data_IF_302444888945
#
_entry.id   IF_302444888945
#
_cell.length_a   1.000
_cell.length_b   1.000
_cell.length_c   1.000
_cell.angle_alpha   90.00
_cell.angle_beta   90.00
_cell.angle_gamma   90.00
#
_symmetry.space_group_name_H-M   'P 1'
#
loop_
_entity.id
_entity.type
_entity.pdbx_description
1 polymer ?
#
# COMPACT_ATOMS: atom_id res chain seq x y z
N UNK A 1 28.56 -37.70 -6.81
CA UNK A 1 28.72 -36.58 -5.97
C UNK A 1 28.99 -35.10 -7.26
N UNK A 2 29.37 -35.05 -8.10
CA UNK A 2 29.77 -33.77 -8.86
C UNK A 2 28.11 -33.49 -9.56
N UNK A 3 27.46 -34.33 -10.09
CA UNK A 3 26.16 -33.96 -10.79
C UNK A 3 24.98 -33.72 -9.73
N UNK A 4 25.25 -34.66 -8.96
CA UNK A 4 23.70 -34.00 -8.22
C UNK A 4 23.53 -32.72 -7.49
N UNK A 5 25.05 -32.19 -6.80
CA UNK A 5 25.31 -30.70 -6.41
C UNK A 5 25.22 -29.69 -7.63
N UNK A 6 25.47 -29.86 -8.91
CA UNK A 6 25.03 -29.09 -10.06
C UNK A 6 23.50 -28.77 -10.31
N UNK A 7 22.84 -30.05 -9.93
CA UNK A 7 21.33 -30.17 -10.40
C UNK A 7 20.81 -29.56 -9.25
N UNK A 8 20.91 -29.58 -8.24
CA UNK A 8 20.82 -28.72 -6.76
C UNK A 8 20.91 -27.59 -6.87
N UNK A 9 21.96 -27.14 -7.10
CA UNK A 9 22.22 -25.60 -7.71
C UNK A 9 21.51 -25.16 -8.69
N UNK A 10 21.03 -25.52 -10.11
CA UNK A 10 19.96 -24.99 -10.69
C UNK A 10 18.52 -25.23 -10.35
N UNK A 11 18.45 -26.04 -9.40
CA UNK A 11 17.08 -26.06 -9.06
C UNK A 11 16.68 -25.06 -7.80
N UNK A 12 17.86 -24.70 -7.00
CA UNK A 12 17.78 -23.70 -6.21
C UNK A 12 17.63 -22.51 -6.96
N UNK A 13 18.38 -22.27 -7.91
CA UNK A 13 18.38 -20.70 -9.36
C UNK A 13 16.99 -20.84 -9.70
N UNK A 14 16.83 -21.83 -10.45
CA UNK A 14 15.10 -21.92 -10.61
C UNK A 14 14.26 -21.67 -9.90
N UNK A 15 14.22 -21.80 -8.42
CA UNK A 15 13.24 -21.76 -7.85
C UNK A 15 13.50 -20.01 -7.41
N UNK A 16 14.62 -19.75 -7.07
CA UNK A 16 14.72 -17.84 -7.02
C UNK A 16 14.65 -17.58 -8.24
N UNK A 17 14.74 -17.78 -9.00
CA UNK A 17 14.36 -16.72 -10.41
C UNK A 17 12.76 -17.46 -10.42
N UNK A 18 12.17 -17.53 -9.99
CA UNK A 18 10.45 -18.17 -10.07
C UNK A 18 9.77 -17.54 -9.23
N UNK A 19 10.74 -16.80 -7.94
CA UNK A 19 10.74 -16.09 -6.92
C UNK A 19 10.43 -14.43 -7.68
N UNK A 20 10.42 -14.14 -8.58
CA UNK A 20 10.83 -12.71 -8.77
C UNK A 20 8.90 -12.20 -9.18
N UNK A 21 8.47 -11.74 -7.83
CA UNK A 21 7.28 -10.77 -8.19
C UNK A 21 7.82 -9.80 -9.09
N UNK A 22 6.94 -9.80 -10.05
CA UNK A 22 6.96 -8.35 -10.89
C UNK A 22 7.38 -7.33 -10.21
N UNK A 23 8.10 -6.35 -10.87
CA UNK A 23 8.83 -5.21 -10.29
C UNK A 23 7.36 -4.38 -10.08
N UNK A 24 6.99 -3.69 -9.02
CA UNK A 24 5.92 -2.75 -8.81
C UNK A 24 6.04 -1.94 -10.11
N UNK A 25 5.14 -1.15 -10.70
CA UNK A 25 4.81 0.18 -11.39
C UNK A 25 5.75 1.15 -10.39
N UNK A 26 6.54 2.24 -11.05
CA UNK A 26 6.86 3.01 -10.35
C UNK A 26 6.17 3.40 -9.17
N UNK A 27 6.29 3.71 -7.90
CA UNK A 27 5.90 4.41 -7.22
C UNK A 27 6.08 5.99 -7.00
N UNK A 28 5.64 6.36 -7.25
CA UNK A 28 5.79 8.22 -7.73
C UNK A 28 5.62 9.16 -6.63
N UNK A 29 6.97 9.78 -5.62
CA UNK A 29 6.82 10.73 -5.10
C UNK A 29 6.18 12.00 -5.17
N UNK A 30 5.96 13.00 -4.02
CA UNK A 30 5.49 12.58 -3.20
C UNK A 30 4.01 11.58 -2.92
N UNK A 31 4.41 10.87 -1.78
CA UNK A 31 3.04 10.16 -1.36
C UNK A 31 2.22 10.51 0.12
N UNK A 32 1.21 9.88 -0.30
CA UNK A 32 0.30 10.22 0.85
C UNK A 32 -0.20 9.31 1.23
N UNK A 33 -0.27 8.38 2.58
CA UNK A 33 -0.42 7.02 3.08
C UNK A 33 -1.74 7.29 3.69
N UNK A 34 -2.45 6.59 4.02
CA UNK A 34 -4.44 7.05 4.95
C UNK A 34 -4.44 5.65 5.18
N UNK A 35 -5.67 5.29 6.15
CA UNK A 35 -5.71 4.20 6.38
C UNK A 35 -7.11 4.03 6.59
N UNK A 36 -8.23 2.90 6.01
CA UNK A 36 -9.25 2.35 6.02
C UNK A 36 -9.65 1.08 7.26
N UNK A 37 -10.56 1.39 7.98
CA UNK A 37 -10.51 0.24 9.03
C UNK A 37 -9.86 0.25 9.95
N UNK A 38 -9.78 -0.71 10.69
CA UNK A 38 -9.16 -1.39 11.68
C UNK A 38 -7.66 -2.62 12.01
N UNK A 39 -6.59 -2.33 12.26
CA UNK A 39 -6.15 -3.90 11.95
C UNK A 39 -5.09 -3.73 12.98
N UNK A 40 -4.46 -4.72 13.51
CA UNK A 40 -3.06 -4.47 14.48
C UNK A 40 -2.16 -4.09 13.66
N UNK A 41 -1.68 -5.14 12.69
CA UNK A 41 -1.03 -4.80 11.37
C UNK A 41 -0.40 -3.00 10.67
N UNK A 42 -1.26 -2.64 11.34
CA UNK A 42 -1.06 -1.11 10.80
C UNK A 42 0.15 -0.50 11.47
N UNK A 43 0.13 -1.03 12.83
CA UNK A 43 1.60 -1.06 13.83
C UNK A 43 2.96 -1.64 12.82
N UNK A 44 3.08 -2.72 12.07
CA UNK A 44 4.12 -3.49 11.73
C UNK A 44 4.29 -2.68 10.02
N UNK A 45 3.13 -2.11 9.58
CA UNK A 45 3.42 -0.98 8.42
C UNK A 45 4.07 0.32 9.01
N UNK A 46 3.80 0.69 9.87
CA UNK A 46 4.22 2.26 10.42
C UNK A 46 6.12 1.91 10.84
N UNK A 47 6.10 0.39 11.56
CA UNK A 47 7.41 0.37 11.86
C UNK A 47 8.70 0.08 10.77
N UNK A 48 7.98 -0.29 10.08
CA UNK A 48 8.68 -0.86 8.77
C UNK A 48 8.68 0.56 7.88
N UNK A 49 7.79 1.38 7.76
CA UNK A 49 8.48 2.65 6.89
C UNK A 49 9.13 3.54 7.77
N UNK A 50 9.42 3.60 8.93
CA UNK A 50 10.42 4.41 9.69
C UNK A 50 11.89 3.49 10.15
N UNK A 51 11.62 1.89 10.07
CA UNK A 51 12.88 1.17 9.92
C UNK A 51 13.53 1.69 8.70
N UNK A 52 12.77 2.26 7.53
CA UNK A 52 13.56 1.84 6.41
C UNK A 52 13.59 3.06 5.91
N UNK A 53 13.00 4.33 6.68
CA UNK A 53 13.20 5.70 5.97
C UNK A 53 12.39 6.27 4.89
N UNK A 54 11.05 5.46 4.69
CA UNK A 54 10.51 5.72 4.08
C UNK A 54 9.45 7.08 3.62
N UNK A 55 10.02 7.86 2.80
CA UNK A 55 9.32 9.98 2.83
C UNK A 55 8.35 9.58 2.25
N UNK A 56 7.46 9.57 3.29
CA UNK A 56 6.16 9.51 3.09
C UNK A 56 5.44 11.09 3.70
N UNK A 57 4.05 10.91 3.80
CA UNK A 57 3.46 11.89 4.68
C UNK A 57 2.72 10.67 5.02
N UNK A 58 1.85 10.50 6.77
CA UNK A 58 1.01 9.50 6.94
C UNK A 58 -0.28 10.13 7.64
N UNK A 59 -1.01 10.25 7.12
CA UNK A 59 -2.18 10.80 7.77
C UNK A 59 -3.37 9.89 8.05
N UNK A 60 -3.72 8.83 8.81
CA UNK A 60 -4.37 7.75 9.32
C UNK A 60 -6.25 8.68 8.96
N UNK A 61 -6.45 9.78 9.02
CA UNK A 61 -7.76 10.09 8.98
C UNK A 61 -7.51 11.22 7.78
N UNK A 62 -6.49 11.29 6.63
CA UNK A 62 -6.54 12.18 5.83
C UNK A 62 -7.62 13.12 4.95
N UNK A 63 -8.05 14.08 4.53
CA UNK A 63 -9.32 14.79 4.35
C UNK A 63 -8.56 15.11 2.76
N UNK A 64 -9.82 15.04 1.95
CA UNK A 64 -9.28 15.60 0.35
C UNK A 64 -8.99 17.45 0.61
N UNK A 65 -8.94 18.25 1.57
CA UNK A 65 -8.49 19.39 1.63
C UNK A 65 -6.85 19.25 2.30
N UNK A 66 -6.85 18.23 2.84
CA UNK A 66 -5.21 17.85 3.14
C UNK A 66 -4.71 17.65 2.17
N UNK A 67 -5.30 16.34 1.10
CA UNK A 67 -3.92 16.34 -0.41
C UNK A 67 -4.05 17.53 -1.29
N UNK A 68 -5.13 18.49 -1.37
CA UNK A 68 -4.68 19.43 -1.88
C UNK A 68 -4.44 20.50 -1.38
N UNK A 69 -3.62 19.69 -0.11
CA UNK A 69 -2.83 21.31 0.61
C UNK A 69 -1.63 20.97 0.03
N UNK A 70 -1.05 19.40 -0.37
CA UNK A 70 -0.13 18.77 -0.82
C UNK A 70 0.99 18.64 0.01
N UNK A 71 2.30 17.53 0.06
CA UNK A 71 3.17 17.31 0.42
C UNK A 71 3.44 18.53 1.81
N UNK A 72 3.72 17.86 3.10
CA UNK A 72 3.92 18.64 4.21
C UNK A 72 3.21 19.38 5.12
N UNK A 73 1.28 19.47 4.46
CA UNK A 73 0.81 19.86 4.72
C UNK A 73 0.52 20.29 6.53
N UNK A 74 0.67 19.47 6.91
CA UNK A 74 1.08 19.79 8.68
C UNK A 74 1.98 18.92 9.36
N UNK A 75 3.13 20.10 8.74
CA UNK A 75 4.57 20.15 9.40
C UNK A 75 4.51 20.83 10.60
N UNK A 76 4.87 20.48 11.65
CA UNK A 76 4.95 21.64 12.87
C UNK A 76 3.58 21.23 13.76
N UNK A 77 2.29 20.65 13.32
CA UNK A 77 1.33 20.47 14.02
C UNK A 77 0.71 19.21 14.28
N UNK A 78 1.66 18.09 13.80
CA UNK A 78 1.36 16.90 14.15
C UNK A 78 0.64 16.10 15.27
N UNK A 79 -0.16 15.62 15.09
CA UNK A 79 -0.90 15.03 15.91
C UNK A 79 -0.31 13.41 16.03
N UNK A 80 -0.20 12.81 17.13
CA UNK A 80 0.73 11.28 17.87
C UNK A 80 0.76 10.49 16.97
N UNK A 81 -0.30 10.06 15.62
CA UNK A 81 -0.40 9.16 14.73
C UNK A 81 -0.23 9.51 13.26
N UNK A 82 0.36 10.88 13.38
CA UNK A 82 0.64 11.39 11.60
C UNK A 82 2.37 11.87 11.49
N UNK A 83 2.87 11.74 10.35
CA UNK A 83 3.64 11.25 10.27
C UNK A 83 4.41 12.45 8.65
N UNK A 84 4.70 13.32 9.20
CA UNK A 84 5.74 14.24 7.97
C UNK A 84 7.29 14.82 7.39
N UNK A 85 7.07 14.44 6.60
CA UNK A 85 8.83 14.04 6.31
C UNK A 85 8.88 15.92 5.32
N UNK A 86 9.44 16.44 5.98
CA UNK A 86 10.22 17.49 5.19
C UNK A 86 11.41 17.65 4.10
N UNK A 87 11.57 16.37 3.11
CA UNK A 87 11.97 16.07 2.26
C UNK A 87 11.82 16.85 0.86
N UNK A 88 10.06 16.92 1.11
CA UNK A 88 9.41 17.57 0.03
C UNK A 88 9.44 19.46 -0.13
N UNK A 89 9.50 19.89 -0.90
CA UNK A 89 8.56 21.25 -0.42
C UNK A 89 7.02 21.45 -0.33
N UNK A 90 7.49 22.26 0.76
CA UNK A 90 5.85 22.49 1.21
C UNK A 90 4.86 22.92 0.46
N UNK A 91 3.36 21.66 -0.21
CA UNK A 91 2.56 21.91 -0.88
C UNK A 91 2.76 21.46 -2.21
N UNK A 92 3.76 20.30 -2.22
CA UNK A 92 4.50 19.69 -3.64
C UNK A 92 2.83 18.88 -3.64
N UNK A 93 2.52 18.56 -4.83
CA UNK A 93 1.16 17.80 -5.36
C UNK A 93 1.36 16.20 -5.26
N UNK A 94 0.99 15.35 -4.16
CA UNK A 94 0.93 14.01 -4.12
C UNK A 94 0.91 13.10 -5.07
N UNK A 95 1.71 12.74 -5.65
CA UNK A 95 1.82 11.61 -6.88
C UNK A 95 1.32 10.13 -6.84
N UNK A 96 1.20 9.58 -5.12
CA UNK A 96 1.00 8.09 -5.04
C UNK A 96 0.03 8.79 -3.90
N UNK A 97 -1.15 8.03 -3.74
CA UNK A 97 -2.28 7.58 -2.49
C UNK A 97 -1.70 5.98 -2.06
N UNK A 98 -1.22 6.00 -0.61
CA UNK A 98 -1.74 4.64 -0.48
C UNK A 98 -2.79 4.47 0.60
N UNK A 99 -3.09 3.21 0.04
CA UNK A 99 -4.49 2.68 1.17
C UNK A 99 -4.07 2.02 2.44
N UNK A 100 -4.03 1.82 3.34
CA UNK A 100 -3.68 0.80 4.34
C UNK A 100 -5.00 0.55 5.15
N UNK A 101 -5.51 -0.81 3.79
CA UNK A 101 -6.78 -1.70 4.06
C UNK A 101 -6.70 -2.77 5.95
N UNK A 102 -7.39 -2.49 6.35
CA UNK A 102 -8.13 -2.74 7.66
C UNK A 102 -8.84 -4.08 7.83
N UNK A 103 -9.44 -4.22 8.79
CA UNK A 103 -10.95 -5.05 9.02
C UNK A 103 -11.42 -3.81 9.08
N UNK A 104 -13.38 -4.38 8.93
CA UNK A 104 -14.06 -3.40 8.46
C UNK A 104 -14.97 -3.14 9.80
N UNK A 105 -15.12 -2.30 10.66
CA UNK A 105 -15.95 -1.98 11.47
C UNK A 105 -17.00 -1.02 10.68
N UNK A 106 -18.24 -1.04 11.86
CA UNK A 106 -19.48 -0.77 11.70
C UNK A 106 -19.66 1.19 11.32
N UNK A 107 -17.99 1.94 11.76
CA UNK A 107 -17.83 2.84 11.46
C UNK A 107 -17.18 3.16 10.26
N UNK A 108 -16.78 2.18 10.15
CA UNK A 108 -16.04 2.58 8.54
C UNK A 108 -16.56 2.39 7.12
N UNK A 109 -17.86 2.70 7.28
CA UNK A 109 -18.86 2.92 6.15
C UNK A 109 -18.76 4.18 5.68
N UNK A 110 -18.85 5.31 6.62
CA UNK A 110 -18.67 6.25 5.88
C UNK A 110 -17.46 6.78 5.98
N UNK A 111 -16.45 6.08 6.07
CA UNK A 111 -15.23 6.68 5.83
C UNK A 111 -14.59 5.99 4.21
N UNK A 112 -15.80 5.02 3.56
CA UNK A 112 -15.33 4.95 2.50
C UNK A 112 -15.35 6.21 1.51
N UNK A 113 -16.02 6.81 1.34
CA UNK A 113 -16.22 7.96 0.59
C UNK A 113 -15.11 8.57 0.63
N UNK A 114 -14.55 8.96 1.97
CA UNK A 114 -13.66 9.54 1.96
C UNK A 114 -12.44 9.00 1.31
N UNK A 115 -12.38 8.14 1.05
CA UNK A 115 -11.45 7.32 0.26
C UNK A 115 -11.38 7.15 -1.10
N UNK A 116 -12.71 7.29 -1.24
CA UNK A 116 -13.11 7.48 -3.28
C UNK A 116 -12.61 8.59 -3.13
N UNK A 117 -13.26 9.94 -2.64
CA UNK A 117 -12.69 11.28 -2.98
C UNK A 117 -11.60 11.45 -3.08
N UNK A 118 -10.39 10.56 -2.26
CA UNK A 118 -8.74 10.77 -1.94
C UNK A 118 -8.23 10.01 -3.49
N UNK A 119 -8.73 8.95 -4.05
CA UNK A 119 -8.17 7.99 -4.97
C UNK A 119 -9.13 8.77 -6.31
N UNK A 120 -9.76 9.03 -6.00
CA UNK A 120 -10.25 9.92 -7.65
C UNK A 120 -9.69 11.07 -7.77
N UNK A 121 -9.36 11.57 -6.50
CA UNK A 121 -8.71 13.33 -7.01
C UNK A 121 -7.39 12.83 -7.14
N UNK A 122 -6.51 11.87 -6.33
CA UNK A 122 -4.97 11.80 -7.57
C UNK A 122 -5.02 11.03 -8.99
N UNK A 123 -6.09 9.74 -8.93
CA UNK A 123 -6.24 9.56 -10.46
C UNK A 123 -6.51 10.53 -11.44
N UNK A 124 -7.55 11.41 -10.72
CA UNK A 124 -7.75 12.68 -12.21
C UNK A 124 -6.71 13.66 -12.13
N UNK A 125 -5.34 13.73 -11.47
CA UNK A 125 -4.06 14.74 -11.58
C UNK A 125 -3.25 13.61 -12.43
N UNK A 126 -3.48 12.39 -12.62
CA UNK A 126 -2.76 11.33 -13.33
C UNK A 126 -1.94 10.86 -11.94
N UNK A 127 -2.00 10.70 -11.39
CA UNK A 127 -0.95 9.65 -9.83
C UNK A 127 -1.60 8.37 -9.64
N UNK A 128 -0.97 7.98 -9.09
CA UNK A 128 -1.11 6.49 -8.94
C UNK A 128 -2.05 5.95 -7.41
N UNK A 129 -2.66 4.84 -7.17
CA UNK A 129 -3.53 4.49 -5.92
C UNK A 129 -3.04 3.17 -5.92
N UNK A 130 -2.53 3.19 -4.39
CA UNK A 130 -2.19 1.65 -4.15
C UNK A 130 -2.82 1.00 -2.77
N UNK A 131 -3.27 0.17 -2.81
CA UNK A 131 -3.83 -0.80 -1.54
C UNK A 131 -3.06 -1.70 -1.11
N UNK A 132 -2.60 -1.65 -0.12
CA UNK A 132 -2.18 -2.63 0.91
C UNK A 132 -3.21 -3.49 1.86
N UNK A 133 -3.61 -4.34 1.61
CA UNK A 133 -4.91 -4.98 2.60
C UNK A 133 -3.85 -6.27 3.38
N UNK A 134 -3.86 -5.76 4.78
CA UNK A 134 -3.14 -6.29 5.89
C UNK A 134 -4.76 -6.88 6.99
N UNK A 135 -6.11 -7.48 6.57
CA UNK A 135 -7.28 -7.59 7.38
C UNK A 135 -6.65 -9.08 7.69
N UNK A 136 -5.60 -9.86 8.83
CA UNK A 136 -5.32 -11.36 8.95
C UNK A 136 -6.42 -11.52 9.87
N UNK A 137 -7.89 -10.81 9.81
CA UNK A 137 -8.76 -11.28 10.90
C UNK A 137 -9.40 -11.49 10.34
N UNK A 138 -9.84 -11.54 9.15
CA UNK A 138 -10.80 -12.26 8.65
C UNK A 138 -12.39 -11.48 8.22
N UNK A 139 -11.99 -10.11 7.78
CA UNK A 139 -13.44 -9.62 7.56
C UNK A 139 -14.49 -10.28 6.19
N UNK A 140 -14.07 -11.90 5.84
CA UNK A 140 -13.94 -12.13 4.51
C UNK A 140 -15.52 -11.79 3.74
N UNK A 141 -16.70 -12.14 4.47
CA UNK A 141 -17.65 -11.73 4.43
C UNK A 141 -18.54 -10.66 4.61
N UNK A 142 -17.51 -9.30 5.11
CA UNK A 142 -18.59 -8.58 5.79
C UNK A 142 -18.89 -7.48 4.53
N UNK A 143 -19.60 -6.81 4.96
CA UNK A 143 -20.80 -6.37 3.21
C UNK A 143 -20.18 -5.11 3.32
N UNK A 144 -19.54 -4.16 4.09
CA UNK A 144 -18.68 -3.05 4.43
C UNK A 144 -17.18 -3.18 3.79
N UNK A 145 -17.06 -4.27 4.26
CA UNK A 145 -15.17 -4.79 3.25
C UNK A 145 -15.89 -4.77 1.62
N UNK A 146 -16.72 -5.31 1.27
CA UNK A 146 -17.30 -5.70 -0.06
C UNK A 146 -17.57 -4.39 -0.82
N UNK A 147 -18.34 -3.52 -0.11
CA UNK A 147 -18.68 -1.83 -0.55
C UNK A 147 -17.67 -1.40 -0.75
N UNK A 148 -16.29 -1.70 -0.06
CA UNK A 148 -15.22 -0.61 -0.05
C UNK A 148 -14.36 -1.38 -1.20
N UNK A 149 -13.83 -2.76 -1.05
CA UNK A 149 -13.21 -2.95 -2.47
C UNK A 149 -14.27 -2.92 -3.68
N UNK A 150 -15.55 -2.69 -3.77
CA UNK A 150 -16.02 -2.21 -5.00
C UNK A 150 -16.10 -0.84 -5.34
N UNK A 151 -15.69 0.00 -4.25
CA UNK A 151 -15.33 1.38 -4.63
C UNK A 151 -14.14 1.29 -5.11
N UNK A 152 -12.74 0.43 -4.22
CA UNK A 152 -11.60 1.54 -4.23
C UNK A 152 -10.92 0.44 -5.69
N UNK A 153 -11.18 -0.34 -5.89
CA UNK A 153 -10.52 -1.51 -6.95
C UNK A 153 -10.80 -0.22 -8.74
N UNK A 154 -11.36 0.32 -8.64
CA UNK A 154 -11.65 0.81 -10.00
C UNK A 154 -10.66 2.02 -10.55
N UNK A 155 -9.94 2.35 -8.64
CA UNK A 155 -9.10 3.62 -9.08
C UNK A 155 -7.27 2.85 -9.07
N UNK A 156 -7.20 1.36 -8.43
CA UNK A 156 -6.14 0.92 -8.28
C UNK A 156 -5.29 0.87 -9.28
N UNK A 157 -3.79 0.55 -9.07
CA UNK A 157 -2.63 0.57 -10.35
C UNK A 157 -1.93 -0.79 -9.48
N UNK A 158 -1.90 -0.87 -8.02
CA UNK A 158 -1.16 -1.96 -7.29
C UNK A 158 -2.34 -2.47 -6.25
N UNK A 159 -2.81 -3.70 -6.04
CA UNK A 159 -3.01 -4.53 -4.69
C UNK A 159 -1.96 -5.09 -4.36
N UNK A 160 -1.32 -4.97 -2.97
CA UNK A 160 -1.03 -5.60 -2.43
C UNK A 160 -1.96 -6.57 -0.97
N UNK A 161 -1.84 -7.87 -1.01
CA UNK A 161 -2.93 -8.49 -0.02
C UNK A 161 -1.75 -9.35 0.52
N UNK A 162 -1.49 -9.25 1.98
CA UNK A 162 -0.55 -10.32 2.92
C UNK A 162 -1.56 -10.92 3.92
N UNK A 163 -1.67 -11.91 3.93
CA UNK A 163 -2.88 -12.59 4.76
C UNK A 163 -4.62 -12.66 4.67
N UNK A 164 -4.65 -11.34 3.66
CA UNK A 164 -6.06 -11.71 3.84
C UNK A 164 -6.83 -12.14 2.13
N UNK A 165 -7.87 -12.82 2.16
CA UNK A 165 -8.19 -13.84 0.91
C UNK A 165 -8.19 -12.58 -0.19
N UNK A 166 -7.36 -12.77 -1.58
CA UNK A 166 -7.37 -12.06 -2.80
C UNK A 166 -9.10 -12.24 -3.28
N UNK A 167 -9.32 -13.36 -2.45
CA UNK A 167 -10.81 -13.90 -3.62
C UNK A 167 -12.13 -13.06 -3.52
N UNK A 168 -12.09 -11.92 -2.46
CA UNK A 168 -13.01 -10.58 -2.70
C UNK A 168 -13.09 -9.86 -3.73
N UNK A 169 -11.34 -9.31 -3.71
CA UNK A 169 -11.31 -8.59 -4.88
C UNK A 169 -11.36 -9.40 -6.50
N UNK A 170 -11.22 -10.41 -6.58
CA UNK A 170 -11.17 -11.08 -7.56
C UNK A 170 -12.75 -10.59 -8.46
N UNK A 171 -13.79 -10.58 -8.10
CA UNK A 171 -15.33 -10.13 -8.50
C UNK A 171 -15.12 -9.05 -9.32
N UNK A 172 -14.23 -8.20 -8.88
CA UNK A 172 -14.31 -6.53 -9.13
C UNK A 172 -13.09 -6.20 -10.26
N UNK A 173 -11.68 -7.02 -9.86
CA UNK A 173 -10.81 -7.03 -10.93
C UNK A 173 -11.79 -6.94 -12.84
N UNK A 174 -12.14 -6.17 -13.09
CA UNK A 174 -12.52 -6.29 -14.83
C UNK A 174 -12.17 -5.01 -15.48
N UNK A 175 -11.08 -5.55 -16.14
CA UNK A 175 -10.32 -4.45 -17.13
C UNK A 175 -9.11 -4.73 -16.89
N UNK A 176 -8.58 -3.46 -17.01
CA UNK A 176 -6.93 -2.60 -16.41
C UNK A 176 -6.95 -3.40 -15.10
N UNK A 177 -6.17 -4.63 -15.06
CA UNK A 177 -6.27 -5.04 -13.58
C UNK A 177 -5.07 -4.63 -13.03
N UNK A 178 -4.89 -4.33 -11.91
CA UNK A 178 -4.18 -4.11 -10.92
C UNK A 178 -2.88 -4.07 -10.77
N UNK A 179 -1.71 -4.25 -10.57
CA UNK A 179 -0.64 -5.34 -10.24
C UNK A 179 -1.04 -5.89 -8.65
N UNK A 180 -0.98 -7.38 -9.01
CA UNK A 180 -1.19 -8.03 -7.61
C UNK A 180 -0.08 -8.29 -6.99
N UNK A 181 -0.19 -8.61 -6.10
CA UNK A 181 1.18 -8.83 -5.27
C UNK A 181 0.24 -9.63 -3.61
N UNK A 182 0.20 -11.03 -3.80
CA UNK A 182 -0.27 -12.10 -2.94
C UNK A 182 1.14 -12.13 -1.59
N UNK A 183 0.98 -11.93 -0.63
CA UNK A 183 1.74 -12.39 0.31
C UNK A 183 1.27 -13.25 1.31
N UNK A 184 2.03 -14.49 1.89
CA UNK A 184 1.63 -15.45 2.47
C UNK A 184 1.57 -14.93 4.45
N UNK A 185 2.51 -14.26 4.39
CA UNK A 185 2.80 -13.29 5.36
C UNK A 185 3.04 -11.74 5.37
N UNK A 186 2.50 -11.54 6.65
CA UNK A 186 2.17 -9.75 7.25
C UNK A 186 3.49 -9.14 6.84
N UNK A 187 4.31 -10.38 7.11
CA UNK A 187 5.85 -9.97 7.74
C UNK A 187 6.99 -9.53 6.38
N UNK A 188 6.63 -10.42 5.32
CA UNK A 188 7.02 -10.62 3.76
C UNK A 188 6.90 -9.23 3.19
N UNK A 189 5.75 -8.11 3.84
CA UNK A 189 5.67 -7.17 3.25
C UNK A 189 7.52 -5.79 3.33
N UNK A 190 8.00 -6.56 4.39
CA UNK A 190 9.14 -6.13 4.61
C UNK A 190 10.03 -5.85 3.22
N UNK A 191 10.20 -6.71 2.59
CA UNK A 191 10.33 -7.04 1.34
C UNK A 191 10.35 -6.12 -0.09
N UNK A 192 8.98 -6.14 0.14
CA UNK A 192 7.98 -5.49 -1.29
C UNK A 192 8.48 -3.59 -0.73
N UNK A 193 8.56 -3.24 0.59
CA UNK A 193 9.14 -2.08 1.22
C UNK A 193 10.43 -1.71 0.85
N UNK A 194 11.22 -2.71 0.95
CA UNK A 194 12.58 -2.46 0.96
C UNK A 194 12.98 -2.22 -0.89
N UNK A 195 12.21 -3.35 -1.61
CA UNK A 195 12.31 -3.37 -3.05
C UNK A 195 11.73 -2.14 -3.66
N UNK A 196 10.88 -1.20 -3.50
CA UNK A 196 9.87 -0.67 -4.17
C UNK A 196 9.84 0.66 -3.68
N UNK A 197 9.52 0.83 -2.38
CA UNK A 197 9.65 1.70 -1.45
C UNK A 197 10.44 2.84 0.01
N UNK A 198 11.60 2.03 -0.64
CA UNK A 198 12.83 2.27 -0.19
C UNK A 198 13.80 3.30 -1.01
N UNK A 199 13.52 4.26 -0.36
CA UNK A 199 14.21 5.17 -1.52
C UNK A 199 15.75 4.44 -2.28
N UNK A 200 15.96 4.19 -3.31
CA UNK A 200 16.95 3.43 -4.19
C UNK A 200 17.80 4.14 -2.99
N UNK A 201 18.98 3.06 -2.68
CA UNK A 201 19.98 3.48 -2.14
C UNK A 201 21.18 4.10 -3.47
N UNK A 202 20.75 5.66 -3.48
CA UNK A 202 21.62 5.77 -4.29
C UNK A 202 22.98 6.90 -3.90
N UNK A 203 23.67 5.98 -2.80
CA UNK A 203 24.88 6.31 -2.58
C UNK A 203 25.04 5.18 -1.70
N UNK A 204 26.08 4.24 -3.04
CA UNK A 204 27.12 3.24 -2.22
C UNK A 204 28.32 3.57 -3.65
#
# INVERSE_FOLDING_TARGET
MKIATVTLILLVCSILCSLTVEPLPAIEDPMLMTVWGESMELLNINYFCDSLQIARDYSPTAKIEDLNSGAGFRIGRELPEEIFHPFYVFGTPYRTLVVIVGGAEQESAEDIIRIEMLASSVKGSGGKVLAIDVDVEGTGDNPVKGEFVRTIVPFLDVLIVAESPTDQYLPFLKGDIPVLVELPVVVDLISVFERDFGGGRCCD
#
